data_IF_927889477941
#
_entry.id   IF_927889477941
#
_cell.length_a   1.000
_cell.length_b   1.000
_cell.length_c   1.000
_cell.angle_alpha   90.00
_cell.angle_beta   90.00
_cell.angle_gamma   90.00
#
_symmetry.space_group_name_H-M   'P 1'
#
loop_
_entity.id
_entity.type
_entity.pdbx_description
1 polymer ?
#
# COMPACT_ATOMS: atom_id res chain seq x y z
N UNK A 1 19.83 15.16 -6.32
CA UNK A 1 19.84 14.04 -7.63
C UNK A 1 18.72 13.19 -7.02
N UNK A 2 17.82 12.36 -6.88
CA UNK A 2 16.80 12.79 -8.30
C UNK A 2 15.40 12.84 -7.55
N UNK A 3 14.85 13.51 -8.57
CA UNK A 3 13.39 14.39 -7.90
C UNK A 3 12.16 13.55 -8.34
N UNK A 4 12.26 12.22 -8.29
CA UNK A 4 10.77 11.21 -9.07
C UNK A 4 10.17 10.52 -7.83
N UNK A 5 10.57 10.56 -6.68
CA UNK A 5 10.40 9.60 -5.36
C UNK A 5 8.97 10.45 -4.96
N UNK A 6 8.27 10.19 -5.52
CA UNK A 6 6.79 11.01 -4.89
C UNK A 6 5.95 10.56 -3.79
N UNK A 7 6.56 9.09 -3.40
CA UNK A 7 6.49 8.14 -2.58
C UNK A 7 6.77 8.04 -1.02
N UNK A 8 6.34 7.77 -0.49
CA UNK A 8 6.72 7.95 1.06
C UNK A 8 7.24 5.84 1.05
N UNK A 9 8.97 6.14 1.27
CA UNK A 9 9.48 4.55 1.74
C UNK A 9 9.09 3.98 2.89
N UNK A 10 7.74 2.74 2.65
CA UNK A 10 7.27 1.97 3.88
C UNK A 10 8.03 1.11 4.61
N UNK A 11 8.50 1.43 5.95
CA UNK A 11 9.46 0.38 6.74
C UNK A 11 7.89 -0.48 7.60
N UNK A 12 7.16 -0.37 7.83
CA UNK A 12 6.31 -0.59 8.36
C UNK A 12 4.82 -1.01 7.27
N UNK A 13 4.09 -2.27 7.88
CA UNK A 13 2.79 -3.21 7.22
C UNK A 13 1.76 -2.56 7.29
N UNK A 14 1.89 -1.02 8.08
CA UNK A 14 0.16 -0.27 8.51
C UNK A 14 0.34 1.04 8.55
N UNK A 15 0.18 2.25 8.08
CA UNK A 15 -0.02 3.35 8.24
C UNK A 15 -1.27 4.06 8.18
N UNK A 16 -1.26 4.98 9.07
CA UNK A 16 -2.98 6.08 8.98
C UNK A 16 -2.75 6.41 7.86
N UNK A 17 -3.76 6.31 6.93
CA UNK A 17 -4.51 7.44 5.97
C UNK A 17 -5.41 8.08 6.47
N UNK A 18 -5.16 9.96 6.61
CA UNK A 18 -6.33 10.36 6.93
C UNK A 18 -7.46 10.90 5.91
N UNK A 19 -8.40 10.94 6.32
CA UNK A 19 -9.82 10.79 5.41
C UNK A 19 -9.56 12.37 4.68
N UNK A 20 -10.20 12.25 3.71
CA UNK A 20 -10.14 13.40 2.47
C UNK A 20 -8.60 13.75 1.69
N UNK A 21 -7.04 12.42 1.93
CA UNK A 21 -5.81 13.06 1.68
C UNK A 21 -5.48 11.82 0.43
N UNK A 22 -4.81 11.91 -0.24
CA UNK A 22 -3.74 11.19 -1.03
C UNK A 22 -3.01 11.16 -0.65
N UNK A 23 -2.34 9.77 -0.60
CA UNK A 23 -0.98 9.03 -0.32
C UNK A 23 -0.22 8.38 -1.29
N UNK A 24 0.80 8.87 -1.65
CA UNK A 24 1.84 7.51 -2.52
C UNK A 24 2.50 6.64 -1.62
N UNK A 25 2.78 5.49 -1.84
CA UNK A 25 3.85 4.70 -0.90
C UNK A 25 4.84 3.53 -1.91
N UNK A 26 6.23 3.97 -1.68
CA UNK A 26 6.72 3.32 -2.47
C UNK A 26 6.91 1.97 -1.68
N UNK A 27 6.70 0.58 -1.97
CA UNK A 27 6.67 -0.81 -1.99
C UNK A 27 7.50 -1.53 -2.49
N UNK A 28 8.71 -2.54 -1.52
CA UNK A 28 9.43 -3.33 -2.31
C UNK A 28 8.88 -4.68 -1.72
N UNK A 29 7.94 -5.71 -2.42
CA UNK A 29 7.76 -7.06 -2.03
C UNK A 29 9.14 -7.32 -2.26
N UNK A 30 9.58 -8.74 -0.92
CA UNK A 30 10.71 -9.72 -0.98
C UNK A 30 10.26 -11.09 -1.82
N UNK A 31 9.34 -11.15 -2.48
CA UNK A 31 9.17 -12.51 -3.37
C UNK A 31 8.17 -12.08 -4.00
N UNK A 32 8.02 -12.70 -5.55
CA UNK A 32 6.97 -12.76 -6.21
C UNK A 32 5.67 -13.80 -5.62
N UNK A 33 4.36 -13.04 -6.12
CA UNK A 33 3.03 -13.61 -5.48
C UNK A 33 2.40 -12.34 -5.53
N UNK A 34 1.07 -12.79 -5.28
CA UNK A 34 0.03 -12.11 -5.16
C UNK A 34 -0.50 -11.67 -4.13
N UNK A 35 -0.12 -10.19 -3.92
CA UNK A 35 -0.07 -9.62 -2.60
C UNK A 35 -1.07 -8.08 -2.61
N UNK A 36 -1.51 -8.53 -0.76
CA UNK A 36 -2.72 -7.60 -0.76
C UNK A 36 -2.58 -6.27 0.07
N UNK A 37 -3.05 -5.57 -0.31
CA UNK A 37 -3.33 -4.27 0.50
C UNK A 37 -4.69 -3.89 0.51
N UNK A 38 -4.65 -3.61 1.79
CA UNK A 38 -6.55 -3.37 2.39
C UNK A 38 -6.06 -2.11 3.66
N UNK A 39 -7.25 -1.45 4.15
CA UNK A 39 -8.07 -1.02 5.16
C UNK A 39 -7.80 -2.28 6.32
N UNK A 40 -6.76 -1.57 7.40
CA UNK A 40 -6.84 -2.22 8.61
C UNK A 40 -7.99 -2.36 9.72
N UNK A 41 -8.72 -1.76 9.10
CA UNK A 41 -10.26 -1.12 10.05
C UNK A 41 -11.21 -2.37 8.84
N UNK A 42 -11.75 -3.37 9.91
CA UNK A 42 -12.55 -4.64 9.45
C UNK A 42 -13.35 -4.22 8.37
N UNK A 43 -14.36 -2.94 9.35
CA UNK A 43 -15.37 -2.99 8.30
C UNK A 43 -15.05 -1.92 7.05
N UNK A 44 -14.37 -1.78 6.36
CA UNK A 44 -13.94 -1.02 5.66
C UNK A 44 -13.48 -1.86 4.53
N UNK A 45 -12.34 -2.99 5.15
CA UNK A 45 -11.99 -4.42 4.07
C UNK A 45 -13.18 -4.95 3.69
N UNK A 46 -13.96 -5.24 4.18
CA UNK A 46 -15.03 -6.05 4.22
C UNK A 46 -15.89 -5.43 3.30
N UNK A 47 -16.10 -4.07 3.15
CA UNK A 47 -16.85 -3.09 2.52
C UNK A 47 -16.47 -3.15 0.78
N UNK A 48 -15.09 -3.73 0.85
CA UNK A 48 -14.07 -4.03 0.02
C UNK A 48 -13.26 -2.52 -0.69
N UNK A 49 -12.77 -2.35 0.82
CA UNK A 49 -11.15 -1.24 0.99
C UNK A 49 -9.98 -2.18 0.85
N UNK A 50 -10.06 -2.96 -0.27
CA UNK A 50 -9.23 -4.00 -0.42
C UNK A 50 -8.75 -3.92 -1.75
N UNK A 51 -7.38 -3.68 -2.21
CA UNK A 51 -6.64 -4.36 -3.41
C UNK A 51 -5.56 -5.40 -3.64
N UNK A 52 -5.02 -5.72 -4.48
CA UNK A 52 -4.48 -7.32 -4.96
C UNK A 52 -3.46 -6.28 -5.99
N UNK A 53 -2.63 -6.93 -6.06
CA UNK A 53 -0.89 -6.85 -7.40
C UNK A 53 -0.11 -7.81 -6.95
N UNK A 54 0.18 -8.36 -8.29
CA UNK A 54 0.70 -9.45 -8.57
C UNK A 54 2.50 -8.68 -8.88
N UNK A 55 3.10 -9.33 -7.56
CA UNK A 55 4.76 -9.42 -8.53
C UNK A 55 5.21 -10.50 -9.15
N UNK A 56 5.58 -10.60 -10.21
CA UNK A 56 6.08 -11.86 -10.74
C UNK A 56 7.64 -11.49 -10.56
N UNK A 57 8.97 -12.74 -11.61
CA UNK A 57 10.22 -12.94 -10.87
C UNK A 57 10.90 -12.00 -12.12
#
# INVERSE_FOLDING_TARGET
SSTNDRGSVITHQTIPLVQGTLETFIVNPDKPGLWLFHCHVVGHADAGMIGLFIVEE
#
